data_IF_639384411547
#
_entry.id   IF_639384411547
#
_cell.length_a   1.000
_cell.length_b   1.000
_cell.length_c   1.000
_cell.angle_alpha   90.00
_cell.angle_beta   90.00
_cell.angle_gamma   90.00
#
_symmetry.space_group_name_H-M   'P 1'
#
loop_
_entity.id
_entity.type
_entity.pdbx_description
1 polymer ?
#
# COMPACT_ATOMS: atom_id res chain seq x y z
N UNK A 1 -13.95 19.06 -1.87
CA UNK A 1 -12.97 18.86 -1.18
C UNK A 1 -12.93 18.82 0.19
N UNK A 2 -12.81 17.72 0.85
CA UNK A 2 -13.15 18.21 2.12
C UNK A 2 -11.71 18.70 3.08
N UNK A 3 -11.69 19.57 4.13
CA UNK A 3 -10.29 19.96 4.52
C UNK A 3 -9.57 19.25 5.15
N UNK A 4 -9.94 18.08 5.54
CA UNK A 4 -8.63 17.19 5.46
C UNK A 4 -7.62 16.64 4.53
N UNK A 5 -8.38 16.94 3.59
CA UNK A 5 -7.91 15.74 2.05
C UNK A 5 -7.21 16.75 1.35
N UNK A 6 -7.56 17.88 1.65
CA UNK A 6 -6.42 18.69 1.14
C UNK A 6 -5.61 19.18 2.13
N UNK A 7 -5.33 19.43 3.14
CA UNK A 7 -4.37 19.09 4.39
C UNK A 7 -3.50 18.01 3.79
N UNK A 8 -3.97 16.64 3.96
CA UNK A 8 -3.00 15.33 3.88
C UNK A 8 -2.58 15.50 2.01
N UNK A 9 -3.23 15.73 1.37
CA UNK A 9 -2.03 16.02 -0.16
C UNK A 9 -0.84 17.52 0.15
N UNK A 10 -1.45 18.48 1.01
CA UNK A 10 -0.42 19.83 1.21
C UNK A 10 1.10 18.27 2.12
N UNK A 11 0.07 17.63 2.57
CA UNK A 11 1.59 17.15 3.67
C UNK A 11 2.19 16.10 2.84
N UNK A 12 1.48 14.95 1.90
CA UNK A 12 2.21 14.20 0.63
C UNK A 12 2.69 14.93 -0.32
N UNK A 13 2.62 15.69 -0.83
CA UNK A 13 3.55 17.23 -1.44
C UNK A 13 4.53 17.59 -0.72
N UNK A 14 4.51 17.96 0.69
CA UNK A 14 5.93 18.40 1.66
C UNK A 14 7.09 16.98 1.49
N UNK A 15 5.95 16.02 1.60
CA UNK A 15 6.80 14.80 2.04
C UNK A 15 7.40 14.04 0.45
N UNK A 16 7.68 14.41 -0.56
CA UNK A 16 8.37 14.32 -1.82
C UNK A 16 7.27 12.93 -1.86
N UNK A 17 6.30 12.37 -2.27
CA UNK A 17 5.69 11.34 -2.59
C UNK A 17 5.62 11.29 -3.83
N UNK A 18 5.26 10.07 -4.61
CA UNK A 18 4.97 9.90 -6.29
C UNK A 18 3.79 10.43 -6.43
N UNK A 19 2.76 10.76 -7.39
CA UNK A 19 1.85 11.02 -7.84
C UNK A 19 0.43 10.01 -7.58
N UNK A 20 1.16 8.50 -8.17
CA UNK A 20 0.25 7.12 -7.77
C UNK A 20 0.09 7.06 -6.18
N UNK A 21 1.23 6.96 -5.83
CA UNK A 21 1.28 7.04 -3.83
C UNK A 21 0.12 8.38 -3.66
N UNK A 22 0.27 9.09 -3.65
CA UNK A 22 -1.04 10.75 -3.47
C UNK A 22 -2.35 10.16 -3.30
N UNK A 23 -2.44 9.15 -4.79
CA UNK A 23 -3.50 9.05 -5.36
C UNK A 23 -4.28 7.67 -4.67
N UNK A 24 -3.18 6.80 -4.44
CA UNK A 24 -3.59 5.21 -3.44
C UNK A 24 -3.93 6.22 -2.36
N UNK A 25 -2.77 6.55 -1.53
CA UNK A 25 -3.30 7.07 -0.26
C UNK A 25 -5.01 7.66 0.29
N UNK A 26 -4.96 8.77 -0.44
CA UNK A 26 -5.95 9.52 -0.55
C UNK A 26 -7.49 8.35 -1.06
N UNK A 27 -7.23 7.45 -1.70
CA UNK A 27 -9.04 6.16 -2.03
C UNK A 27 -8.41 5.64 -0.76
N UNK A 28 -7.27 5.22 -0.44
CA UNK A 28 -7.58 4.19 1.03
C UNK A 28 -8.31 4.87 1.95
N UNK A 29 -7.74 6.21 2.09
CA UNK A 29 -8.36 7.12 3.31
C UNK A 29 -9.86 7.11 3.04
N UNK A 30 -10.09 7.12 1.83
CA UNK A 30 -12.10 7.35 1.34
C UNK A 30 -12.53 5.93 1.67
N UNK A 31 -11.81 5.06 1.76
CA UNK A 31 -12.83 3.65 1.46
C UNK A 31 -12.85 3.90 2.89
N UNK A 32 -12.45 4.24 4.09
CA UNK A 32 -12.31 3.27 5.39
C UNK A 32 -13.21 5.07 5.69
N UNK A 33 -13.30 5.94 5.39
CA UNK A 33 -14.02 6.83 5.69
C UNK A 33 -15.72 6.58 5.31
N UNK A 34 -16.13 5.94 3.90
CA UNK A 34 -16.95 5.28 3.62
C UNK A 34 -17.49 4.14 4.07
N UNK A 35 -17.09 3.24 4.81
CA UNK A 35 -17.04 2.69 5.53
C UNK A 35 -17.60 2.63 6.90
N UNK A 36 -16.95 3.68 7.49
CA UNK A 36 -17.83 3.99 8.40
C UNK A 36 -18.89 5.18 8.82
N UNK A 37 -18.71 5.46 7.62
CA UNK A 37 -19.75 6.93 6.92
C UNK A 37 -19.95 8.13 8.17
N UNK A 38 -18.03 8.00 8.53
CA UNK A 38 -17.82 9.23 9.36
C UNK A 38 -16.77 10.12 9.12
N UNK A 39 -15.96 10.91 9.20
CA UNK A 39 -14.59 11.63 9.38
C UNK A 39 -13.85 10.96 9.54
N UNK A 40 -12.66 10.55 9.19
CA UNK A 40 -11.79 10.23 9.69
C UNK A 40 -10.89 10.92 10.89
N UNK A 41 -10.84 12.01 10.98
CA UNK A 41 -10.76 12.65 11.58
C UNK A 41 -11.45 12.36 13.27
N UNK A 42 -12.07 11.64 13.09
CA UNK A 42 -13.43 11.45 14.30
C UNK A 42 -13.19 10.00 15.08
N UNK A 43 -12.51 9.32 13.82
CA UNK A 43 -12.42 7.39 14.27
C UNK A 43 -11.41 7.71 15.26
N UNK A 44 -11.64 6.73 16.18
CA UNK A 44 -10.90 6.33 17.18
C UNK A 44 -9.89 5.08 17.00
N UNK A 45 -9.44 4.18 17.94
CA UNK A 45 -8.50 3.20 17.40
C UNK A 45 -9.60 1.87 17.40
N UNK A 46 -10.82 1.82 18.07
CA UNK A 46 -11.68 0.88 17.82
C UNK A 46 -12.62 0.32 16.56
N UNK A 47 -12.67 2.15 15.62
CA UNK A 47 -13.00 2.05 14.43
C UNK A 47 -12.18 1.82 13.55
N UNK A 48 -10.76 2.38 13.58
CA UNK A 48 -9.24 1.78 13.02
C UNK A 48 -9.52 0.08 12.75
N UNK A 49 -9.52 -0.51 14.21
CA UNK A 49 -9.13 -1.26 14.03
C UNK A 49 -10.09 -2.59 13.50
N UNK A 50 -11.64 -1.81 13.13
CA UNK A 50 -12.38 -2.35 12.75
C UNK A 50 -12.49 -2.67 11.05
N UNK A 51 -12.23 -1.65 11.04
CA UNK A 51 -11.67 -1.20 9.32
C UNK A 51 -10.62 -2.23 8.99
N UNK A 52 -9.21 -2.30 9.49
CA UNK A 52 -8.56 -3.34 9.55
C UNK A 52 -8.91 -5.06 9.42
N UNK A 53 -9.31 -5.47 10.38
CA UNK A 53 -10.56 -6.68 10.22
C UNK A 53 -11.14 -6.81 9.43
N UNK A 54 -11.85 -5.29 8.53
CA UNK A 54 -12.49 -5.60 7.38
C UNK A 54 -12.27 -6.11 6.29
N UNK A 55 -10.49 -5.12 5.71
CA UNK A 55 -9.60 -5.58 4.96
C UNK A 55 -9.12 -7.09 4.76
N UNK A 56 -8.93 -7.29 6.37
CA UNK A 56 -8.08 -8.52 6.36
C UNK A 56 -9.02 -10.43 5.89
N UNK A 57 -10.44 -9.57 6.20
CA UNK A 57 -11.68 -10.98 6.22
C UNK A 57 -12.14 -11.01 4.65
N UNK A 58 -11.93 -9.55 3.77
CA UNK A 58 -11.93 -9.54 2.43
C UNK A 58 -10.85 -10.41 1.77
N UNK A 59 -10.06 -10.72 2.33
CA UNK A 59 -8.92 -11.13 1.60
C UNK A 59 -7.93 -10.67 0.77
N UNK A 60 -7.69 -9.51 0.89
CA UNK A 60 -7.11 -7.88 0.21
C UNK A 60 -5.36 -8.64 -0.35
N UNK A 61 -5.35 -8.06 -1.29
CA UNK A 61 -3.58 -8.88 -1.65
C UNK A 61 -2.48 -8.24 -0.38
N UNK A 62 -1.38 -8.91 -0.38
CA UNK A 62 -0.33 -8.02 1.03
C UNK A 62 -0.31 -6.79 0.41
N UNK A 63 -0.16 -6.75 -0.80
CA UNK A 63 0.63 -5.27 -1.16
C UNK A 63 -0.63 -4.29 -1.06
N UNK A 64 -2.21 -4.44 -1.88
CA UNK A 64 -2.90 -3.80 -1.33
C UNK A 64 -2.77 -3.24 0.48
N UNK A 65 -3.42 -4.55 0.84
CA UNK A 65 -3.10 -3.78 2.58
C UNK A 65 -2.01 -3.05 3.28
N UNK A 66 -0.88 -3.24 2.57
CA UNK A 66 0.00 -2.33 2.58
C UNK A 66 0.14 -0.81 2.41
N UNK A 67 -0.80 -0.67 1.26
CA UNK A 67 -1.35 0.75 0.63
C UNK A 67 -2.22 1.42 1.84
N UNK A 68 -3.26 0.19 2.54
CA UNK A 68 -3.73 1.03 3.19
C UNK A 68 -3.11 1.19 4.97
N UNK A 69 -2.52 0.52 5.45
CA UNK A 69 -1.51 0.47 6.38
C UNK A 69 -0.72 1.67 6.54
N UNK A 70 0.18 2.24 5.42
CA UNK A 70 0.95 2.88 4.76
C UNK A 70 0.40 4.66 5.12
N UNK A 71 -0.93 4.55 4.09
CA UNK A 71 -2.02 5.21 4.10
C UNK A 71 -2.41 5.77 5.54
N UNK A 72 -2.91 4.80 6.28
CA UNK A 72 -3.61 4.98 8.26
C UNK A 72 -2.58 5.78 8.52
N UNK A 73 -1.02 5.42 8.74
CA UNK A 73 0.23 5.77 9.52
C UNK A 73 0.53 6.95 8.88
N UNK A 74 0.58 7.54 7.42
CA UNK A 74 0.50 9.00 7.20
C UNK A 74 -0.35 9.63 7.68
N UNK A 75 -1.85 9.14 7.63
CA UNK A 75 -2.99 10.11 8.13
C UNK A 75 -2.68 10.17 9.49
N UNK A 76 -2.60 9.31 10.16
CA UNK A 76 -2.83 9.67 11.92
C UNK A 76 -1.55 9.52 12.54
N UNK A 77 -0.30 9.92 11.28
CA UNK A 77 1.15 9.94 12.14
C UNK A 77 0.96 11.37 11.52
N UNK A 78 1.28 11.53 10.76
CA UNK A 78 1.96 12.81 10.16
C UNK A 78 1.06 13.87 10.18
N UNK A 79 -0.27 13.87 9.30
CA UNK A 79 -1.90 14.93 9.12
C UNK A 79 -2.31 15.32 10.49
N UNK A 80 -2.43 14.59 11.32
CA UNK A 80 -3.66 14.57 12.53
C UNK A 80 -2.93 14.89 13.79
N UNK A 81 -1.47 13.94 13.45
CA UNK A 81 -0.62 14.22 15.12
C UNK A 81 -1.05 13.03 15.87
N UNK A 82 -1.89 11.51 15.59
CA UNK A 82 -2.27 10.79 16.63
C UNK A 82 -1.58 9.56 16.35
N UNK A 83 -0.46 8.94 16.26
CA UNK A 83 0.53 7.97 15.99
C UNK A 83 0.13 7.03 17.36
N UNK A 84 -0.45 7.04 18.13
CA UNK A 84 -1.29 5.79 19.10
C UNK A 84 -2.46 5.63 18.56
N UNK A 85 -3.17 6.03 17.83
CA UNK A 85 -4.44 5.69 17.24
C UNK A 85 -3.90 4.09 15.66
N UNK A 86 -2.30 4.21 16.08
CA UNK A 86 -2.30 3.12 14.45
C UNK A 86 -1.11 2.87 14.96
N UNK A 87 -0.80 2.67 16.29
CA UNK A 87 0.51 1.96 17.01
C UNK A 87 0.39 0.15 16.46
N UNK A 88 -1.17 -0.36 16.69
CA UNK A 88 -0.98 -1.49 16.34
C UNK A 88 -1.18 -2.23 15.54
N UNK A 89 -0.89 -1.59 13.82
CA UNK A 89 -1.20 -2.09 13.05
C UNK A 89 0.31 -3.23 12.63
N UNK A 90 0.15 -4.10 12.49
CA UNK A 90 0.85 -4.92 12.06
C UNK A 90 1.82 -5.39 10.54
N UNK A 91 2.77 -4.97 9.54
CA UNK A 91 3.02 -5.12 8.40
C UNK A 91 2.58 -6.61 7.43
N UNK A 92 1.77 -6.54 6.37
CA UNK A 92 1.51 -7.90 5.95
C UNK A 92 3.10 -8.71 5.45
N UNK A 93 3.10 -9.61 6.00
CA UNK A 93 4.20 -10.29 4.93
C UNK A 93 4.22 -10.60 3.52
N UNK A 94 5.85 -10.39 3.32
CA UNK A 94 5.75 -10.76 1.86
C UNK A 94 5.33 -11.99 1.80
N UNK A 95 4.41 -12.25 0.52
CA UNK A 95 4.48 -13.57 -0.33
C UNK A 95 5.40 -14.10 -0.88
N UNK A 96 6.62 -15.12 -0.15
CA UNK A 96 7.69 -15.72 -0.82
C UNK A 96 7.73 -16.26 -1.95
N UNK A 97 7.83 -15.62 -3.06
CA UNK A 97 7.45 -16.21 -4.14
C UNK A 97 8.67 -16.82 -4.55
N UNK A 98 8.55 -18.29 -5.11
CA UNK A 98 10.30 -18.78 -5.51
C UNK A 98 10.05 -18.05 -7.30
N UNK A 99 10.86 -18.13 -7.49
CA UNK A 99 11.54 -17.58 -8.72
C UNK A 99 11.45 -18.75 -10.15
N UNK A 100 10.28 -18.37 -10.38
CA UNK A 100 9.86 -19.52 -12.00
C UNK A 100 11.25 -19.09 -12.96
N UNK A 101 11.88 -20.34 -12.84
CA UNK A 101 13.60 -20.68 -13.82
C UNK A 101 12.32 -21.18 -15.08
N UNK A 102 13.48 -20.75 -16.09
CA UNK A 102 13.39 -21.63 -17.43
C UNK A 102 13.97 -22.85 -17.03
N UNK A 103 12.90 -23.53 -17.71
CA UNK A 103 13.10 -24.97 -18.18
C UNK A 103 14.11 -25.29 -19.30
N UNK A 104 15.33 -26.35 -19.02
CA UNK A 104 16.15 -26.61 -19.86
C UNK A 104 16.19 -26.44 -21.60
N UNK A 105 14.61 -26.99 -21.98
CA UNK A 105 14.25 -26.55 -22.83
C UNK A 105 13.86 -25.07 -23.72
N UNK A 106 13.34 -24.52 -22.45
CA UNK A 106 12.83 -22.89 -22.57
C UNK A 106 14.36 -22.37 -22.64
N UNK A 107 15.32 -22.40 -21.65
CA UNK A 107 16.88 -22.08 -22.07
C UNK A 107 17.44 -22.35 -23.33
N UNK A 108 17.47 -23.87 -23.75
CA UNK A 108 18.08 -23.99 -25.43
C UNK A 108 16.92 -22.78 -26.30
N UNK A 109 15.47 -22.71 -26.62
CA UNK A 109 15.11 -21.95 -27.08
C UNK A 109 15.97 -20.54 -26.92
N UNK A 110 15.65 -19.97 -26.01
CA UNK A 110 16.25 -18.44 -25.64
C UNK A 110 17.53 -18.78 -26.49
N UNK A 111 18.19 -19.02 -26.11
CA UNK A 111 19.86 -19.50 -26.79
C UNK A 111 19.73 -19.46 -28.67
N UNK A 112 19.35 -20.65 -28.68
CA UNK A 112 19.28 -20.34 -30.32
C UNK A 112 18.21 -18.85 -30.54
N UNK A 113 17.68 -18.23 -30.05
CA UNK A 113 16.95 -16.88 -30.67
C UNK A 113 18.01 -16.22 -30.69
N UNK A 114 19.42 -16.05 -30.08
CA UNK A 114 20.00 -15.35 -29.86
C UNK A 114 20.67 -15.14 -31.34
N UNK A 115 20.25 -14.15 -31.79
CA UNK A 115 21.14 -13.86 -33.02
C UNK A 115 22.75 -13.72 -33.17
N UNK A 116 23.24 -13.08 -32.00
CA UNK A 116 24.80 -13.08 -31.77
C UNK A 116 25.23 -13.33 -30.63
N UNK A 117 25.59 -14.72 -30.58
CA UNK A 117 26.41 -14.92 -28.68
C UNK A 117 27.66 -13.97 -28.75
N UNK A 118 26.82 -13.28 -27.28
CA UNK A 118 27.70 -12.65 -26.64
C UNK A 118 28.03 -13.30 -25.04
N UNK A 119 29.67 -14.02 -25.00
CA UNK A 119 30.11 -13.96 -23.67
C UNK A 119 30.77 -13.59 -22.63
N UNK A 120 30.30 -13.16 -21.65
CA UNK A 120 31.40 -12.04 -21.03
C UNK A 120 32.24 -13.19 -20.44
N UNK A 121 33.62 -12.10 -20.95
CA UNK A 121 35.03 -12.64 -20.58
C UNK A 121 35.34 -11.70 -19.16
#
# INVERSE_FOLDING_TARGET
MSKLRKQMMQDLDLGGYAPRTKQAYIECIRMMAKFHHKSPAELGQAEIRAWVKHLVDKKQSPQRLRQHFAALRFLYGKTLGKPALVSFLSWPKDPVRLPVVLSAGEVSRLLDALATPRFAV
#
